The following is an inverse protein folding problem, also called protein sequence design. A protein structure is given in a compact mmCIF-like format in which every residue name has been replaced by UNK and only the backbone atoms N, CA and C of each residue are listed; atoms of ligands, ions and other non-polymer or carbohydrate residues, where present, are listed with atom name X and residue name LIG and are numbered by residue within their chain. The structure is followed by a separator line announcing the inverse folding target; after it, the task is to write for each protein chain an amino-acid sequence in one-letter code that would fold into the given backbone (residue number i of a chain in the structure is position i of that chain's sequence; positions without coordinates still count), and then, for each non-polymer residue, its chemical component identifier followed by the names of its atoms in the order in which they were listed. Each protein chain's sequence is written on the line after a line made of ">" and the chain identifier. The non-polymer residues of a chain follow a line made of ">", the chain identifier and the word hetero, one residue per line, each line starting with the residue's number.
data_IF_979417058531
#
_entry.id   IF_979417058531
#
_cell.length_a   1.000
_cell.length_b   1.000
_cell.length_c   1.000
_cell.angle_alpha   90.00
_cell.angle_beta   90.00
_cell.angle_gamma   90.00
#
_symmetry.space_group_name_H-M   'P 1'
#
loop_
_entity.id
_entity.type
_entity.pdbx_description
1 polymer ?
#
# COMPACT_ATOMS: atom_id res chain seq x y z
N UNK A 1 56.98 -16.17 -14.19
CA UNK A 1 55.78 -16.78 -13.25
C UNK A 1 54.86 -16.77 -13.87
N UNK A 2 54.42 -17.95 -14.26
CA UNK A 2 52.72 -18.80 -14.83
C UNK A 2 52.43 -19.02 -13.48
N UNK A 3 50.92 -18.76 -13.21
CA UNK A 3 50.01 -18.93 -12.21
C UNK A 3 48.98 -20.46 -13.50
N UNK A 4 49.17 -21.11 -13.22
CA UNK A 4 47.91 -22.34 -13.50
C UNK A 4 46.84 -22.35 -12.86
N UNK A 5 45.72 -22.27 -13.66
CA UNK A 5 44.42 -21.87 -13.15
C UNK A 5 43.94 -23.27 -12.66
N UNK A 6 42.73 -23.35 -12.00
CA UNK A 6 41.93 -24.96 -11.87
C UNK A 6 41.36 -25.65 -13.04
N UNK A 7 41.32 -26.77 -12.95
CA UNK A 7 40.81 -27.59 -13.91
C UNK A 7 39.36 -27.89 -14.09
N UNK A 8 38.37 -28.20 -14.95
CA UNK A 8 37.29 -28.24 -14.90
C UNK A 8 36.21 -29.61 -14.12
N UNK A 9 35.61 -29.51 -13.23
CA UNK A 9 34.87 -30.39 -12.40
C UNK A 9 34.03 -31.22 -13.80
N UNK A 10 34.05 -32.58 -13.40
CA UNK A 10 33.17 -33.63 -14.70
C UNK A 10 31.92 -33.54 -14.09
N UNK A 11 30.77 -32.95 -14.30
CA UNK A 11 29.54 -33.28 -14.21
C UNK A 11 28.90 -34.79 -14.08
N UNK A 12 28.51 -35.22 -13.62
CA UNK A 12 27.79 -36.41 -13.51
C UNK A 12 26.24 -36.15 -14.14
N UNK A 13 26.27 -36.91 -15.16
CA UNK A 13 25.06 -36.95 -15.84
C UNK A 13 24.03 -38.06 -15.25
N UNK A 14 22.65 -36.87 -15.71
CA UNK A 14 21.66 -36.90 -15.19
C UNK A 14 20.68 -38.38 -15.81
N UNK A 15 21.23 -39.87 -16.21
CA UNK A 15 21.21 -40.91 -16.80
C UNK A 15 21.29 -41.67 -15.66
N UNK A 16 22.15 -41.74 -14.72
CA UNK A 16 22.52 -42.83 -13.74
C UNK A 16 22.22 -43.21 -12.60
N UNK A 17 20.76 -41.77 -12.52
CA UNK A 17 20.75 -41.71 -11.11
C UNK A 17 19.22 -42.45 -10.76
N UNK A 18 18.97 -43.09 -12.06
CA UNK A 18 17.56 -44.06 -12.00
C UNK A 18 17.20 -45.53 -12.19
N UNK A 19 18.44 -46.04 -11.49
CA UNK A 19 18.62 -47.68 -11.89
C UNK A 19 18.83 -48.50 -10.40
N UNK A 20 18.55 -47.61 -9.11
CA UNK A 20 18.33 -48.42 -8.05
C UNK A 20 17.23 -47.34 -7.42
N UNK A 21 16.36 -48.38 -6.84
CA UNK A 21 15.79 -50.20 -6.94
C UNK A 21 14.47 -50.21 -6.60
N UNK A 22 14.09 -51.72 -7.08
CA UNK A 22 12.74 -52.11 -7.26
C UNK A 22 13.24 -52.79 -5.82
N UNK A 23 12.33 -53.53 -4.74
CA UNK A 23 11.59 -54.55 -4.21
C UNK A 23 11.22 -54.37 -2.89
N UNK A 24 10.24 -54.68 -3.01
CA UNK A 24 9.18 -55.22 -1.94
C UNK A 24 9.10 -54.97 0.07
N UNK A 25 8.12 -54.79 0.45
CA UNK A 25 7.89 -55.05 1.70
C UNK A 25 6.28 -55.00 1.95
N UNK A 26 5.50 -56.08 1.99
CA UNK A 26 4.35 -56.27 2.30
C UNK A 26 3.86 -56.13 4.34
N UNK A 27 2.85 -55.12 4.48
CA UNK A 27 2.44 -55.80 5.70
C UNK A 27 1.04 -54.44 5.98
N UNK A 28 0.25 -55.18 6.65
CA UNK A 28 -0.75 -54.36 7.59
C UNK A 28 -2.25 -52.96 7.13
N UNK A 29 -3.24 -53.31 7.36
CA UNK A 29 -4.26 -53.12 7.31
C UNK A 29 -4.71 -52.29 8.46
N UNK A 30 -4.70 -51.02 8.76
CA UNK A 30 -5.68 -50.15 9.85
C UNK A 30 -6.00 -48.87 9.87
N UNK A 31 -6.80 -48.50 9.57
CA UNK A 31 -7.08 -46.83 10.14
C UNK A 31 -7.10 -46.38 8.61
N UNK A 32 -8.44 -45.97 8.09
CA UNK A 32 -9.06 -44.74 7.55
C UNK A 32 -9.58 -43.94 8.94
N UNK A 33 -8.20 -42.96 8.89
CA UNK A 33 -8.80 -41.37 9.60
C UNK A 33 -8.80 -40.50 8.43
N UNK A 34 -10.70 -40.43 8.11
CA UNK A 34 -11.19 -39.40 7.25
C UNK A 34 -10.57 -38.42 7.78
N UNK A 35 -9.87 -37.65 7.19
CA UNK A 35 -9.45 -36.20 7.75
C UNK A 35 -10.58 -35.16 6.97
N UNK A 36 -11.21 -34.79 7.78
CA UNK A 36 -12.30 -33.76 7.16
C UNK A 36 -11.45 -32.51 6.97
N UNK A 37 -12.12 -32.36 5.61
CA UNK A 37 -11.24 -30.86 4.82
C UNK A 37 -11.88 -29.86 6.36
N UNK A 38 -10.68 -28.89 6.81
CA UNK A 38 -10.59 -28.38 7.62
C UNK A 38 -11.74 -26.97 6.88
N UNK A 39 -13.01 -26.50 7.43
CA UNK A 39 -13.67 -25.20 6.42
C UNK A 39 -12.93 -24.36 6.54
N UNK A 40 -13.06 -23.95 4.81
CA UNK A 40 -12.70 -22.73 4.19
C UNK A 40 -13.58 -21.46 5.02
N UNK A 41 -12.78 -20.48 5.64
CA UNK A 41 -13.58 -19.39 6.18
C UNK A 41 -14.10 -19.14 5.45
N UNK A 42 -15.70 -18.74 5.45
CA UNK A 42 -16.93 -18.66 4.16
C UNK A 42 -16.34 -17.04 4.11
N UNK A 43 -16.12 -15.73 2.97
CA UNK A 43 -16.68 -14.59 3.21
C UNK A 43 -17.71 -13.99 3.35
N UNK A 44 -17.64 -13.66 5.58
CA UNK A 44 -18.71 -12.86 5.60
C UNK A 44 -18.76 -11.86 4.65
N UNK A 45 -20.04 -11.71 3.68
CA UNK A 45 -19.90 -10.63 2.70
C UNK A 45 -20.55 -9.43 3.68
N UNK A 46 -19.61 -8.29 3.77
CA UNK A 46 -20.24 -6.95 4.32
C UNK A 46 -21.03 -6.56 3.29
N UNK A 47 -22.12 -6.85 3.05
CA UNK A 47 -23.23 -5.87 1.89
C UNK A 47 -23.07 -4.75 2.13
N UNK A 48 -22.49 -3.82 1.54
CA UNK A 48 -22.72 -2.30 1.27
C UNK A 48 -22.05 -1.45 -0.18
N UNK A 49 -21.13 -2.40 -1.33
CA UNK A 49 -20.47 -1.89 -2.36
C UNK A 49 -21.05 -2.35 -3.97
N UNK A 50 -21.63 -1.64 -4.43
CA UNK A 50 -21.80 -2.28 -5.90
C UNK A 50 -20.65 -2.80 -6.39
N UNK A 51 -20.55 -3.74 -7.27
CA UNK A 51 -19.31 -5.04 -7.61
C UNK A 51 -18.26 -4.81 -6.39
N UNK A 52 -17.93 -6.15 -6.17
CA UNK A 52 -16.59 -6.76 -5.13
C UNK A 52 -15.72 -6.07 -5.40
N UNK A 53 -15.03 -6.01 -4.72
CA UNK A 53 -13.52 -5.41 -3.81
C UNK A 53 -12.77 -6.91 -3.58
N UNK A 54 -11.47 -6.96 -4.92
CA UNK A 54 -10.76 -7.94 -3.95
C UNK A 54 -10.19 -7.50 -2.72
N UNK A 55 -10.79 -8.43 -1.51
CA UNK A 55 -10.45 -8.41 -0.17
C UNK A 55 -8.80 -8.64 -0.02
N UNK A 56 -7.84 -8.31 0.26
CA UNK A 56 -6.65 -8.28 0.94
C UNK A 56 -6.46 -8.00 2.38
N UNK A 57 -7.01 -7.74 2.85
CA UNK A 57 -7.17 -7.68 4.09
C UNK A 57 -8.23 -6.62 4.73
N UNK A 58 -8.86 -7.45 6.04
CA UNK A 58 -10.30 -6.48 6.42
C UNK A 58 -9.98 -5.93 7.73
N UNK A 59 -8.83 -5.84 8.38
CA UNK A 59 -8.31 -4.77 9.55
C UNK A 59 -6.66 -5.04 9.44
N UNK A 60 -6.17 -4.04 9.12
CA UNK A 60 -6.43 -2.40 8.51
C UNK A 60 -7.52 -3.04 7.29
N UNK A 61 -8.33 -2.14 6.51
CA UNK A 61 -9.02 -2.21 5.11
C UNK A 61 -7.88 -2.14 4.17
N UNK A 62 -7.88 -3.53 3.55
CA UNK A 62 -7.18 -3.58 1.97
C UNK A 62 -7.65 -3.74 0.94
N UNK A 63 -7.94 -3.19 0.34
CA UNK A 63 -9.00 -3.49 -1.07
C UNK A 63 -8.32 -3.43 -2.43
N UNK A 64 -8.75 -4.34 -3.19
CA UNK A 64 -8.06 -4.54 -4.39
C UNK A 64 -9.03 -4.25 -5.79
N UNK A 65 -8.98 -3.15 -6.38
CA UNK A 65 -10.27 -2.95 -7.76
C UNK A 65 -9.64 -4.68 -8.58
N UNK A 66 -10.93 -5.13 -8.77
CA UNK A 66 -11.01 -6.11 -10.11
C UNK A 66 -10.30 -5.10 -10.86
N UNK A 67 -9.55 -5.82 -11.78
CA UNK A 67 -8.90 -5.82 -13.03
C UNK A 67 -9.75 -5.48 -14.39
N UNK A 68 -10.88 -5.98 -14.23
CA UNK A 68 -11.99 -6.28 -15.19
C UNK A 68 -12.74 -4.80 -15.18
N UNK A 69 -12.22 -4.09 -13.61
CA UNK A 69 -13.69 -3.02 -13.48
C UNK A 69 -12.70 -1.61 -13.69
N UNK A 70 -11.30 -2.10 -14.62
CA UNK A 70 -10.65 -0.56 -15.22
C UNK A 70 -10.80 -0.72 -16.77
N UNK A 71 -12.33 -0.17 -17.12
CA UNK A 71 -13.14 0.12 -17.88
C UNK A 71 -12.97 1.82 -18.62
N UNK A 72 -12.63 2.55 -18.02
CA UNK A 72 -12.53 4.29 -17.92
C UNK A 72 -11.48 4.74 -17.41
N UNK A 73 -10.97 5.54 -18.29
CA UNK A 73 -9.56 6.46 -18.21
C UNK A 73 -9.08 6.67 -16.72
N UNK A 74 -10.88 7.26 -15.81
CA UNK A 74 -10.72 7.33 -14.56
C UNK A 74 -11.37 6.32 -14.07
N UNK A 75 -10.56 5.66 -13.06
CA UNK A 75 -11.36 4.81 -11.65
C UNK A 75 -12.48 5.39 -11.17
N UNK A 76 -13.60 4.92 -10.73
CA UNK A 76 -14.84 5.08 -10.24
C UNK A 76 -14.98 5.11 -8.95
N UNK A 77 -14.62 6.00 -7.93
CA UNK A 77 -14.76 6.42 -6.21
C UNK A 77 -15.01 5.24 -6.02
N UNK A 78 -16.16 4.86 -5.95
CA UNK A 78 -16.91 3.02 -5.26
C UNK A 78 -15.89 1.68 -5.77
N UNK A 79 -15.09 2.19 -6.47
CA UNK A 79 -14.28 1.40 -7.58
C UNK A 79 -12.63 1.57 -7.01
N UNK A 80 -11.99 2.59 -6.50
CA UNK A 80 -10.77 3.51 -6.16
C UNK A 80 -10.27 2.22 -4.80
N UNK A 81 -8.54 1.62 -5.44
CA UNK A 81 -8.24 0.50 -4.57
C UNK A 81 -8.66 1.63 -2.71
N UNK A 82 -8.21 0.62 -2.03
CA UNK A 82 -8.11 1.31 -0.72
C UNK A 82 -6.92 0.50 0.10
N UNK A 83 -5.74 0.98 0.55
CA UNK A 83 -4.96 0.76 1.13
C UNK A 83 -4.55 1.41 2.71
N UNK A 84 -4.61 0.96 3.40
CA UNK A 84 -4.40 1.47 4.93
C UNK A 84 -3.22 0.74 5.95
N UNK A 85 -2.53 1.42 6.46
CA UNK A 85 -1.78 0.56 7.89
C UNK A 85 -2.73 0.33 8.91
N UNK A 86 -3.46 1.51 9.24
CA UNK A 86 -3.83 1.24 10.65
C UNK A 86 -5.42 1.61 10.23
N UNK A 87 -6.17 1.21 11.55
CA UNK A 87 -7.91 1.52 11.33
C UNK A 87 -7.90 3.28 10.85
N UNK A 88 -9.39 3.39 10.35
CA UNK A 88 -9.77 4.36 9.19
C UNK A 88 -10.11 5.47 11.00
N UNK A 89 -9.52 6.65 10.96
CA UNK A 89 -10.10 7.67 11.85
C UNK A 89 -11.53 7.96 11.74
N UNK A 90 -12.05 8.31 12.66
CA UNK A 90 -13.35 8.91 12.38
C UNK A 90 -13.40 10.47 12.84
N UNK A 91 -13.67 11.04 11.94
CA UNK A 91 -13.18 12.21 11.72
C UNK A 91 -14.72 13.48 11.36
N UNK A 92 -14.93 14.18 11.96
CA UNK A 92 -15.99 15.24 11.87
C UNK A 92 -15.48 16.17 10.72
N UNK A 93 -16.04 17.56 9.76
CA UNK A 93 -15.24 18.10 9.43
C UNK A 93 -15.65 19.45 10.51
N UNK A 94 -16.32 19.77 11.76
CA UNK A 94 -16.37 20.14 12.78
C UNK A 94 -15.38 20.78 13.57
N UNK A 95 -14.67 19.31 13.59
CA UNK A 95 -13.77 19.27 14.67
C UNK A 95 -12.29 18.93 13.71
N UNK A 96 -12.25 19.16 12.73
CA UNK A 96 -10.88 18.99 12.00
C UNK A 96 -10.51 19.81 11.85
N UNK A 97 -8.91 19.62 12.32
CA UNK A 97 -7.61 21.04 12.20
C UNK A 97 -7.31 20.19 11.88
N UNK A 98 -5.94 20.97 10.31
CA UNK A 98 -4.98 20.98 9.93
C UNK A 98 -3.83 21.79 11.18
N UNK A 99 -2.69 20.91 11.82
CA UNK A 99 -1.52 22.01 12.42
C UNK A 99 -0.28 21.72 11.34
N UNK A 100 0.27 22.71 10.38
CA UNK A 100 1.59 23.25 9.97
C UNK A 100 2.36 23.81 10.97
N UNK A 101 3.52 22.65 11.51
CA UNK A 101 4.72 23.36 12.00
C UNK A 101 5.84 23.83 11.63
N UNK A 102 6.23 24.74 12.29
CA UNK A 102 7.64 24.75 11.76
C UNK A 102 8.78 25.61 12.97
N UNK A 103 9.64 25.01 12.67
CA UNK A 103 11.05 25.08 13.92
C UNK A 103 10.60 26.93 13.93
N UNK A 104 10.76 26.96 15.49
CA UNK A 104 10.99 28.28 15.62
C UNK A 104 9.94 29.85 15.35
N UNK A 105 9.10 29.09 14.21
CA UNK A 105 7.86 30.06 14.26
C UNK A 105 6.82 29.12 14.80
N UNK A 106 5.83 30.03 14.72
CA UNK A 106 4.08 29.80 15.52
C UNK A 106 3.51 28.88 14.98
N UNK A 107 3.83 28.79 12.99
CA UNK A 107 3.05 28.00 13.01
C UNK A 107 1.81 28.30 11.91
N UNK A 108 1.16 27.36 11.16
CA UNK A 108 -0.31 27.64 11.07
C UNK A 108 -1.54 26.66 11.50
N UNK A 109 -2.36 27.04 12.20
CA UNK A 109 -4.17 25.73 12.18
C UNK A 109 -4.97 26.34 10.95
N UNK A 110 -5.61 25.33 10.42
CA UNK A 110 -6.62 25.66 9.99
C UNK A 110 -7.90 24.77 10.13
N UNK A 111 -8.76 25.31 10.26
CA UNK A 111 -10.01 24.21 10.57
C UNK A 111 -10.29 23.85 8.73
N UNK A 112 -11.24 22.93 8.67
CA UNK A 112 -11.60 22.67 7.25
C UNK A 112 -13.02 23.71 6.17
N UNK A 113 -13.64 24.39 6.71
CA UNK A 113 -13.78 25.84 6.62
C UNK A 113 -12.72 26.63 5.88
N UNK A 114 -11.90 27.15 6.29
CA UNK A 114 -10.48 27.92 6.18
C UNK A 114 -9.45 27.17 5.04
N UNK A 115 -9.50 25.80 4.74
CA UNK A 115 -8.65 25.22 4.10
C UNK A 115 -9.47 25.37 3.13
N UNK A 116 -10.94 24.91 2.89
CA UNK A 116 -12.01 25.48 2.16
C UNK A 116 -11.86 26.94 1.21
N UNK A 117 -11.63 27.72 1.92
CA UNK A 117 -11.71 28.86 0.63
C UNK A 117 -10.10 29.33 -0.16
N UNK A 118 -8.97 28.29 0.24
CA UNK A 118 -8.29 28.26 -0.22
C UNK A 118 -8.36 28.10 -2.02
N UNK A 119 -8.09 28.72 -2.91
CA UNK A 119 -8.08 28.92 -4.59
C UNK A 119 -8.06 27.14 -4.46
N UNK A 120 -9.13 26.30 -5.40
CA UNK A 120 -9.33 24.95 -5.63
C UNK A 120 -8.51 24.79 -7.05
N UNK A 121 -7.36 23.73 -6.96
CA UNK A 121 -6.55 23.29 -8.07
C UNK A 121 -6.70 21.78 -8.12
N UNK A 122 -6.70 21.54 -9.33
CA UNK A 122 -6.87 20.16 -9.93
C UNK A 122 -5.71 19.21 -10.67
N UNK A 123 -5.60 18.34 -10.43
CA UNK A 123 -4.40 17.43 -10.85
C UNK A 123 -5.72 16.01 -11.36
N UNK A 124 -5.21 15.41 -12.79
CA UNK A 124 -5.18 14.13 -12.77
C UNK A 124 -3.71 13.13 -12.65
N UNK A 125 -4.00 12.45 -12.17
CA UNK A 125 -2.55 11.64 -11.48
C UNK A 125 -3.34 10.12 -10.75
N UNK A 126 -2.34 9.71 -10.95
CA UNK A 126 -2.48 7.81 -10.88
C UNK A 126 -1.94 7.76 -9.00
N UNK A 127 -2.61 7.18 -8.46
CA UNK A 127 -2.49 6.77 -6.93
C UNK A 127 -1.82 5.09 -7.12
N UNK A 128 -0.74 4.74 -7.10
CA UNK A 128 -0.33 3.67 -7.55
C UNK A 128 0.18 2.83 -5.74
N UNK A 129 0.20 1.79 -5.34
CA UNK A 129 0.63 1.31 -4.60
C UNK A 129 2.05 0.85 -4.85
N UNK A 130 2.92 0.97 -4.25
CA UNK A 130 4.34 0.23 -4.47
C UNK A 130 4.55 -0.76 -3.78
N UNK A 131 3.39 -1.98 -3.52
CA UNK A 131 3.11 -3.32 -3.15
C UNK A 131 2.34 -3.57 -4.61
N UNK A 132 2.26 -2.39 -5.42
CA UNK A 132 1.12 -3.07 -6.79
C UNK A 132 1.87 -4.36 -7.22
N UNK A 133 1.13 -5.80 -7.43
CA UNK A 133 1.74 -6.85 -8.45
C UNK A 133 2.71 -7.95 -7.28
N UNK A 134 2.92 -7.61 -5.89
CA UNK A 134 3.62 -7.85 -5.30
C UNK A 134 3.40 -9.67 -4.99
N UNK A 135 1.84 -9.95 -5.22
CA UNK A 135 1.61 -11.32 -5.22
C UNK A 135 2.14 -12.77 -6.93
N UNK A 136 2.51 -11.25 -7.78
CA UNK A 136 3.39 -12.33 -8.57
C UNK A 136 4.84 -12.29 -8.71
N UNK A 137 5.25 -11.95 -7.66
CA UNK A 137 7.00 -12.44 -7.74
C UNK A 137 7.44 -13.52 -6.91
N UNK A 138 7.73 -14.39 -7.82
CA UNK A 138 8.49 -16.08 -7.32
C UNK A 138 10.31 -15.84 -6.64
N UNK A 139 10.45 -16.05 -5.62
CA UNK A 139 10.12 -16.31 -4.60
C UNK A 139 8.84 -15.64 -4.00
N UNK A 140 7.73 -16.18 -3.20
CA UNK A 140 6.93 -14.77 -3.01
C UNK A 140 7.74 -13.58 -1.65
N UNK A 141 7.55 -12.74 -1.84
CA UNK A 141 8.29 -11.80 -0.42
C UNK A 141 7.09 -11.54 0.27
N UNK A 142 7.39 -10.72 1.60
CA UNK A 142 6.18 -10.23 2.57
C UNK A 142 5.76 -9.13 2.31
N UNK A 143 4.27 -8.96 3.11
CA UNK A 143 3.72 -7.63 2.77
C UNK A 143 2.39 -8.73 2.03
N UNK A 144 1.10 -7.82 2.38
CA UNK A 144 -0.13 -7.12 1.53
C UNK A 144 0.41 -7.99 0.11
N UNK A 145 -0.16 -9.32 -0.42
CA UNK A 145 -0.29 -10.11 -1.86
C UNK A 145 -1.51 -9.72 -2.75
N UNK A 146 -0.59 -8.18 -3.32
CA UNK A 146 -1.14 -7.82 -4.28
C UNK A 146 -1.43 -8.34 -5.50
N UNK A 147 -2.15 -8.67 -6.19
CA UNK A 147 -2.35 -8.72 -7.77
C UNK A 147 -2.22 -7.40 -8.59
N UNK A 148 -2.81 -6.97 -9.73
CA UNK A 148 -2.45 -5.54 -10.46
C UNK A 148 -3.26 -4.49 -10.20
N UNK A 149 -4.56 -4.79 -8.74
CA UNK A 149 -5.33 -3.33 -8.86
C UNK A 149 -5.19 -2.79 -8.06
N UNK A 150 -3.77 -2.69 -7.06
CA UNK A 150 -3.65 -1.47 -6.40
C UNK A 150 -3.04 -0.14 -7.23
N UNK A 151 -3.95 -0.11 -7.89
CA UNK A 151 -3.63 1.36 -8.65
C UNK A 151 -5.26 2.00 -9.05
N UNK A 152 -5.17 3.11 -9.11
CA UNK A 152 -6.35 4.04 -9.63
C UNK A 152 -6.16 5.50 -10.24
N UNK A 153 -6.57 5.81 -11.25
CA UNK A 153 -6.27 7.17 -11.41
C UNK A 153 -7.42 8.00 -11.49
N UNK A 154 -7.70 8.84 -10.73
CA UNK A 154 -8.69 9.70 -10.60
C UNK A 154 -8.21 11.75 -10.86
N UNK A 155 -9.16 12.44 -10.92
CA UNK A 155 -8.68 14.05 -10.83
C UNK A 155 -8.94 14.45 -9.08
N UNK A 156 -7.96 14.84 -8.78
CA UNK A 156 -7.28 14.95 -7.65
C UNK A 156 -7.74 16.91 -7.35
N UNK A 157 -8.76 17.34 -6.23
CA UNK A 157 -9.30 19.08 -6.19
C UNK A 157 -9.25 19.33 -4.52
N UNK A 158 -8.30 20.17 -4.75
CA UNK A 158 -7.55 20.54 -3.35
C UNK A 158 -6.90 21.85 -3.46
N UNK A 159 -6.50 22.28 -2.23
CA UNK A 159 -5.46 23.42 -2.17
C UNK A 159 -4.08 22.92 -2.42
N UNK A 160 -3.23 24.01 -2.80
CA UNK A 160 -2.16 23.77 -3.11
C UNK A 160 -0.93 23.19 -2.32
N UNK A 161 -0.48 22.74 -1.76
CA UNK A 161 0.23 22.23 -0.92
C UNK A 161 0.84 23.56 -0.36
N UNK A 162 1.64 23.95 -1.90
CA UNK A 162 2.55 25.21 -1.57
C UNK A 162 2.19 26.77 -1.16
N UNK A 163 0.68 26.69 -1.29
CA UNK A 163 0.14 27.89 -0.95
C UNK A 163 -0.31 27.84 0.37
N UNK A 164 -0.61 26.47 1.03
CA UNK A 164 -0.63 26.43 2.61
C UNK A 164 0.85 26.22 3.29
N UNK A 165 1.90 25.87 2.50
CA UNK A 165 3.51 26.32 3.32
C UNK A 165 3.52 27.96 3.25
N UNK A 166 3.56 28.02 2.45
CA UNK A 166 3.93 29.69 2.10
C UNK A 166 3.45 30.70 3.03
N UNK A 167 1.76 30.60 2.96
CA UNK A 167 0.85 30.78 4.05
C UNK A 167 1.48 30.38 5.59
N UNK A 168 1.78 29.21 5.92
CA UNK A 168 2.59 29.23 7.35
C UNK A 168 4.35 29.88 7.81
N UNK A 169 4.31 30.27 6.56
CA UNK A 169 6.04 31.04 6.85
C UNK A 169 7.06 30.33 6.05
N UNK A 170 6.88 28.91 5.35
CA UNK A 170 8.18 28.05 5.09
C UNK A 170 8.27 29.08 3.65
N UNK A 171 9.67 29.80 3.88
CA UNK A 171 10.74 30.07 2.69
C UNK A 171 12.01 29.44 3.00
N UNK A 172 12.84 30.08 1.94
CA UNK A 172 14.22 28.80 1.56
C UNK A 172 15.32 28.75 2.80
N UNK A 173 14.50 29.42 4.09
CA UNK A 173 15.60 28.98 5.57
C UNK A 173 14.71 28.06 5.99
N UNK A 174 13.63 27.58 5.68
CA UNK A 174 12.28 26.44 6.02
C UNK A 174 13.79 25.17 6.05
N UNK A 175 13.55 23.86 7.12
CA UNK A 175 14.04 22.77 6.85
C UNK A 175 13.63 22.09 5.45
N UNK A 176 13.86 21.41 4.91
CA UNK A 176 14.34 20.99 3.21
C UNK A 176 13.19 20.29 3.58
N UNK A 177 12.73 19.36 4.71
CA UNK A 177 12.27 18.36 4.25
C UNK A 177 10.33 18.57 4.67
N UNK A 178 9.37 18.39 4.48
CA UNK A 178 8.20 18.78 5.40
C UNK A 178 7.65 17.05 5.37
N UNK A 179 7.52 16.80 6.61
CA UNK A 179 7.18 15.49 7.03
C UNK A 179 5.36 15.57 7.23
N UNK A 180 4.54 14.53 6.74
CA UNK A 180 3.01 14.39 6.93
C UNK A 180 2.94 13.34 7.34
N UNK A 181 1.81 13.51 8.59
CA UNK A 181 1.32 12.28 9.50
C UNK A 181 -0.52 13.00 9.16
N UNK A 182 -1.13 11.84 9.22
CA UNK A 182 -2.51 11.12 9.04
C UNK A 182 -2.69 11.09 10.49
N UNK A 183 -4.54 11.50 10.86
CA UNK A 183 -5.23 11.14 11.69
C UNK A 183 -5.66 10.17 12.24
N UNK A 184 -4.85 8.47 11.46
CA UNK A 184 -4.93 7.75 11.94
C UNK A 184 -3.91 6.69 12.74
N UNK A 185 -4.17 6.19 13.74
CA UNK A 185 -3.94 5.57 14.97
C UNK A 185 -3.36 4.03 14.87
N UNK A 186 -2.03 3.79 15.41
CA UNK A 186 -2.09 2.35 15.41
C UNK A 186 -2.34 1.72 16.91
N UNK A 187 -3.06 0.50 16.47
CA UNK A 187 -3.63 -0.32 17.80
C UNK A 187 -2.88 -0.50 18.50
N UNK A 188 -1.32 -0.66 18.67
CA UNK A 188 -0.49 -0.80 20.08
C UNK A 188 0.18 0.72 19.76
N UNK A 189 0.74 0.96 21.02
CA UNK A 189 1.56 1.53 21.69
C UNK A 189 3.26 2.00 20.86
N UNK A 190 3.99 0.45 20.63
CA UNK A 190 5.09 0.32 19.86
C UNK A 190 4.89 0.64 18.74
N UNK A 191 3.86 0.25 17.70
CA UNK A 191 3.81 0.60 16.59
C UNK A 191 4.33 2.34 16.17
N UNK A 192 4.83 2.22 14.88
CA UNK A 192 4.57 3.65 14.84
C UNK A 192 3.64 4.22 14.08
N UNK A 193 3.82 5.56 14.10
CA UNK A 193 2.14 6.20 13.56
C UNK A 193 2.76 6.20 12.26
N UNK A 194 1.64 6.30 11.00
CA UNK A 194 2.20 6.23 9.72
C UNK A 194 2.37 8.04 9.45
N UNK A 195 3.59 7.47 8.51
CA UNK A 195 4.46 9.07 8.29
C UNK A 195 5.04 8.92 7.07
N UNK A 196 4.71 10.21 6.26
CA UNK A 196 5.64 10.29 4.94
C UNK A 196 6.45 11.52 4.83
N UNK A 197 7.67 11.64 3.99
CA UNK A 197 7.90 13.00 3.86
C UNK A 197 8.46 13.12 2.49
N UNK A 198 8.62 14.73 1.84
CA UNK A 198 9.23 14.92 0.51
C UNK A 198 10.05 16.34 0.89
N UNK A 199 10.89 16.65 -0.10
CA UNK A 199 11.96 17.84 -0.01
C UNK A 199 10.60 18.68 -0.92
N UNK A 200 10.66 20.00 0.03
CA UNK A 200 9.67 21.03 -0.31
C UNK A 200 10.24 21.91 -1.51
N UNK A 201 11.53 21.59 -2.25
CA UNK A 201 11.83 21.72 -3.09
C UNK A 201 11.74 21.53 -4.19
N UNK A 202 10.70 20.95 -4.68
CA UNK A 202 9.99 20.63 -5.78
C UNK A 202 7.82 20.65 -5.79
N UNK A 203 7.81 21.95 -4.75
CA UNK A 203 6.34 22.21 -4.56
C UNK A 203 5.45 22.74 -5.31
N UNK A 204 6.48 23.64 -6.45
CA UNK A 204 5.75 24.05 -7.97
C UNK A 204 4.83 23.43 -8.68
N UNK A 205 4.90 21.91 -8.47
CA UNK A 205 4.38 21.20 -9.34
C UNK A 205 3.56 19.81 -8.86
N UNK A 206 3.35 19.63 -7.31
CA UNK A 206 3.54 18.05 -7.21
C UNK A 206 2.33 17.43 -5.80
N UNK A 207 1.57 18.45 -5.01
CA UNK A 207 1.56 18.13 -3.81
C UNK A 207 0.13 19.06 -3.40
N UNK A 208 -0.93 18.44 -2.55
CA UNK A 208 -2.07 19.21 -2.87
C UNK A 208 -3.02 18.30 -1.81
N UNK A 209 -3.56 19.23 -0.73
CA UNK A 209 -4.55 19.02 0.36
C UNK A 209 -5.80 18.61 -0.72
N UNK A 210 -6.36 17.45 -0.66
CA UNK A 210 -7.70 17.05 -1.08
C UNK A 210 -8.92 17.75 -0.39
N UNK A 211 -9.88 18.53 -0.37
CA UNK A 211 -10.81 19.15 -0.01
C UNK A 211 -12.18 18.13 -0.10
#
# INVERSE_FOLDING_TARGET
>A
MRRTGPEPSRMLKRREFLRIGLWTGMGLLSGCHQATPSATPSPVADKAIGQEFIVRNRRPKDLETPVEAFQTFLTPNDRFFVRSHHPEPKLSEQDWVLQVQLPGKKGLKLDYKSLKSYEASSVTAVLQCAGNSRGLYRPRVPGVQWGRGAVGNAVWTGARLADVLRKAGVDESAPEHVVIHGSDKPLMKTVPIFSTSFSHSGLDNLCWLTK
#
